data_IF_513754031443
#
_entry.id   IF_513754031443
#
_cell.length_a   1.000
_cell.length_b   1.000
_cell.length_c   1.000
_cell.angle_alpha   90.00
_cell.angle_beta   90.00
_cell.angle_gamma   90.00
#
_symmetry.space_group_name_H-M   'P 1'
#
loop_
_entity.id
_entity.type
_entity.pdbx_description
1 polymer ?
#
# COMPACT_ATOMS: atom_id res chain seq x y z
N UNK A 1 -20.93 -38.59 -55.00
CA UNK A 1 -21.53 -37.50 -55.60
C UNK A 1 -22.00 -36.28 -54.71
N UNK A 2 -20.86 -35.70 -54.28
CA UNK A 2 -20.79 -34.60 -52.76
C UNK A 2 -19.96 -33.42 -53.52
N UNK A 3 -21.23 -32.74 -53.79
CA UNK A 3 -20.77 -31.22 -54.06
C UNK A 3 -19.91 -30.56 -52.93
N UNK A 4 -19.40 -29.58 -52.87
CA UNK A 4 -18.54 -28.45 -51.84
C UNK A 4 -19.36 -27.60 -52.14
N UNK A 5 -19.66 -27.17 -50.21
CA UNK A 5 -19.91 -25.52 -50.40
C UNK A 5 -19.04 -24.72 -49.74
N UNK A 6 -19.20 -23.62 -50.83
CA UNK A 6 -18.38 -22.57 -50.73
C UNK A 6 -17.59 -21.89 -49.50
N UNK A 7 -16.68 -21.43 -49.11
CA UNK A 7 -15.70 -21.08 -48.12
C UNK A 7 -16.12 -19.07 -48.70
N UNK A 8 -17.09 -18.52 -48.04
CA UNK A 8 -17.22 -16.94 -48.33
C UNK A 8 -16.64 -16.55 -47.05
N UNK A 9 -15.71 -15.27 -47.30
CA UNK A 9 -15.08 -14.22 -46.63
C UNK A 9 -16.14 -13.36 -46.46
N UNK A 10 -17.03 -13.27 -45.21
CA UNK A 10 -17.33 -11.95 -45.23
C UNK A 10 -16.91 -11.38 -43.85
N UNK A 11 -16.50 -10.51 -43.43
CA UNK A 11 -15.79 -9.75 -42.33
C UNK A 11 -17.38 -9.21 -41.49
N UNK A 12 -16.91 -8.87 -40.25
CA UNK A 12 -17.41 -7.92 -39.30
C UNK A 12 -18.70 -7.54 -38.80
N UNK A 13 -19.20 -8.15 -37.67
CA UNK A 13 -19.66 -7.50 -36.63
C UNK A 13 -21.07 -8.03 -36.46
N UNK A 14 -21.26 -8.64 -34.85
CA UNK A 14 -22.34 -8.65 -34.59
C UNK A 14 -22.30 -8.91 -32.56
N UNK A 15 -21.49 -8.36 -31.98
CA UNK A 15 -22.50 -8.20 -30.37
C UNK A 15 -22.38 -9.32 -29.47
N UNK A 16 -21.37 -9.45 -28.89
CA UNK A 16 -21.28 -10.08 -27.37
C UNK A 16 -21.81 -9.27 -26.63
N UNK A 17 -23.42 -8.65 -26.33
CA UNK A 17 -23.88 -8.38 -25.01
C UNK A 17 -23.46 -8.92 -23.81
N UNK A 18 -22.47 -8.89 -23.69
CA UNK A 18 -22.04 -9.37 -21.82
C UNK A 18 -22.82 -8.09 -20.91
N UNK A 19 -23.78 -8.28 -20.36
CA UNK A 19 -24.11 -7.23 -19.25
C UNK A 19 -23.64 -6.50 -18.53
N UNK A 20 -24.14 -4.94 -19.13
CA UNK A 20 -23.83 -4.33 -18.46
C UNK A 20 -23.03 -4.11 -16.79
N UNK A 21 -24.65 -5.41 -16.12
CA UNK A 21 -24.39 -4.98 -14.73
C UNK A 21 -22.84 -5.94 -14.19
N UNK A 22 -22.70 -6.93 -15.06
CA UNK A 22 -21.45 -7.80 -14.68
C UNK A 22 -20.09 -6.53 -15.31
N UNK A 23 -20.01 -6.48 -16.53
CA UNK A 23 -19.31 -5.07 -16.53
C UNK A 23 -19.10 -4.12 -15.33
N UNK A 24 -19.71 -3.23 -15.06
CA UNK A 24 -20.11 -2.92 -13.62
C UNK A 24 -19.45 -3.22 -12.40
N UNK A 25 -19.35 -3.96 -12.14
CA UNK A 25 -18.93 -5.43 -11.20
C UNK A 25 -18.03 -5.58 -11.27
N UNK A 26 -17.26 -5.66 -12.22
CA UNK A 26 -15.57 -6.14 -12.96
C UNK A 26 -15.19 -4.91 -12.82
N UNK A 27 -15.94 -3.51 -12.92
CA UNK A 27 -14.79 -2.14 -12.87
C UNK A 27 -14.75 -1.76 -11.74
N UNK A 28 -16.14 -2.25 -10.43
CA UNK A 28 -16.28 -1.76 -9.20
C UNK A 28 -15.38 -2.46 -8.68
N UNK A 29 -15.07 -4.16 -9.12
CA UNK A 29 -14.01 -4.94 -8.60
C UNK A 29 -12.76 -4.36 -9.01
N UNK A 30 -12.57 -4.00 -9.99
CA UNK A 30 -11.36 -3.66 -10.57
C UNK A 30 -10.42 -2.55 -10.09
N UNK A 31 -11.49 -1.75 -9.66
CA UNK A 31 -11.25 -0.26 -9.34
C UNK A 31 -11.15 -0.51 -7.72
N UNK A 32 -11.37 -1.53 -6.48
CA UNK A 32 -11.48 -1.89 -5.24
C UNK A 32 -9.93 -3.43 -5.11
N UNK A 33 -9.55 -3.52 -6.68
CA UNK A 33 -8.40 -4.52 -6.25
C UNK A 33 -6.82 -3.93 -7.23
N UNK A 34 -7.37 -2.83 -7.52
CA UNK A 34 -5.84 -1.67 -7.62
C UNK A 34 -5.57 -1.90 -6.60
N UNK A 35 -4.50 -2.55 -5.86
CA UNK A 35 -3.72 -2.67 -4.72
C UNK A 35 -3.55 -0.74 -3.77
N UNK A 36 -4.46 -0.66 -3.28
CA UNK A 36 -4.24 0.78 -2.64
C UNK A 36 -3.00 1.33 -2.61
N UNK A 37 -2.10 0.44 -1.97
CA UNK A 37 -1.02 0.64 -1.52
C UNK A 37 0.10 0.88 -2.48
N UNK A 38 -0.21 0.65 -3.99
CA UNK A 38 0.21 0.64 -5.18
C UNK A 38 0.60 2.34 -5.56
N UNK A 39 -1.07 2.19 -5.68
CA UNK A 39 -1.17 3.92 -5.82
C UNK A 39 -0.45 4.79 -4.56
N UNK A 40 -0.89 4.31 -3.48
CA UNK A 40 -0.01 5.51 -2.55
C UNK A 40 1.43 5.35 -2.74
N UNK A 41 2.49 4.25 -3.08
CA UNK A 41 3.39 4.55 -3.04
C UNK A 41 3.99 5.28 -4.68
N UNK A 42 2.76 4.96 -5.50
CA UNK A 42 3.33 5.69 -6.24
C UNK A 42 3.64 7.32 -6.20
N UNK A 43 2.42 8.02 -5.57
CA UNK A 43 2.49 9.16 -5.35
C UNK A 43 3.16 9.77 -4.68
N UNK A 44 3.91 8.66 -3.47
CA UNK A 44 5.33 9.15 -2.67
C UNK A 44 6.13 9.15 -3.66
N UNK A 45 6.58 8.19 -4.43
CA UNK A 45 7.33 8.54 -5.50
C UNK A 45 7.80 10.14 -6.51
N UNK A 46 6.17 10.33 -6.98
CA UNK A 46 5.95 11.28 -7.61
C UNK A 46 5.87 12.35 -6.66
N UNK A 47 6.00 12.37 -5.65
CA UNK A 47 6.63 13.92 -4.33
C UNK A 47 7.80 13.34 -4.18
N UNK A 48 8.78 13.09 -4.71
CA UNK A 48 10.46 12.67 -4.90
C UNK A 48 10.86 12.09 -3.25
N UNK A 49 10.05 11.43 -2.33
CA UNK A 49 10.23 10.89 -1.16
C UNK A 49 11.07 9.61 -1.89
N UNK A 50 12.18 9.11 -0.61
CA UNK A 50 12.66 7.76 -0.35
C UNK A 50 11.54 6.59 -0.41
N UNK A 51 10.67 6.36 -0.98
CA UNK A 51 9.82 5.04 -0.73
C UNK A 51 10.21 3.59 -0.50
N UNK A 52 9.68 3.07 0.43
CA UNK A 52 10.04 1.79 0.83
C UNK A 52 8.74 1.06 1.00
N UNK A 53 8.91 -0.51 1.13
CA UNK A 53 7.79 -1.36 1.81
C UNK A 53 8.18 -2.28 2.78
N UNK A 54 7.46 -2.70 3.42
CA UNK A 54 8.35 -3.54 4.71
C UNK A 54 7.00 -4.62 4.80
N UNK A 55 7.61 -5.47 4.19
CA UNK A 55 6.08 -6.84 4.56
C UNK A 55 6.22 -7.48 6.18
N UNK A 56 5.53 -7.91 6.67
CA UNK A 56 5.65 -8.43 7.73
C UNK A 56 4.03 -9.34 7.30
N UNK A 57 4.41 -10.22 8.82
CA UNK A 57 3.92 -11.59 9.17
C UNK A 57 4.02 -12.07 10.64
N UNK A 58 2.02 -11.77 11.01
CA UNK A 58 2.19 -11.75 12.40
C UNK A 58 1.51 -13.40 12.83
N UNK A 59 2.50 -14.44 13.48
CA UNK A 59 1.66 -15.53 13.97
C UNK A 59 1.45 -15.45 15.40
N UNK A 60 0.33 -15.96 15.35
CA UNK A 60 -0.51 -15.90 17.02
C UNK A 60 -0.71 -17.17 17.31
N UNK A 61 0.23 -17.25 18.57
CA UNK A 61 0.76 -18.90 19.25
C UNK A 61 -0.10 -18.74 20.33
N UNK A 62 -1.19 -18.07 20.83
CA UNK A 62 -2.49 -18.26 21.48
C UNK A 62 -3.64 -19.09 21.17
N UNK A 63 -3.72 -20.11 20.48
CA UNK A 63 -5.31 -20.71 20.29
C UNK A 63 -4.59 -21.20 19.06
N UNK A 64 -5.63 -21.43 17.67
CA UNK A 64 -5.48 -22.24 16.57
C UNK A 64 -4.23 -20.87 15.88
N UNK A 65 -3.42 -21.61 14.65
CA UNK A 65 -2.27 -21.07 14.25
C UNK A 65 -3.09 -19.85 13.05
N UNK A 66 -3.41 -19.36 13.41
CA UNK A 66 -3.58 -17.74 12.77
C UNK A 66 -2.43 -16.86 12.15
N UNK A 67 -2.08 -16.82 10.85
CA UNK A 67 -1.10 -15.91 10.25
C UNK A 67 -1.70 -14.71 9.73
N UNK A 68 -1.62 -14.13 10.14
CA UNK A 68 -1.47 -12.24 9.21
C UNK A 68 -0.83 -11.78 8.50
N UNK A 69 -0.58 -11.87 7.19
CA UNK A 69 0.36 -11.41 6.60
C UNK A 69 -0.05 -9.36 6.40
N UNK A 70 0.51 -8.43 6.24
CA UNK A 70 0.62 -7.27 5.83
C UNK A 70 1.51 -6.75 4.92
N UNK A 71 1.70 -5.65 4.74
CA UNK A 71 2.04 -4.68 3.92
C UNK A 71 2.41 -3.54 4.58
N UNK A 72 3.54 -2.94 5.32
CA UNK A 72 3.78 -1.31 5.27
C UNK A 72 4.01 -0.88 4.50
N UNK A 73 4.07 0.75 4.17
CA UNK A 73 4.53 1.69 3.22
C UNK A 73 5.43 2.82 3.52
N UNK A 74 6.24 3.30 3.61
CA UNK A 74 6.70 4.40 4.41
C UNK A 74 7.33 5.40 3.51
N UNK A 75 7.53 6.13 2.95
CA UNK A 75 8.06 7.46 2.21
C UNK A 75 9.08 8.63 3.41
N UNK A 76 10.23 8.49 3.07
CA UNK A 76 11.36 9.65 3.67
C UNK A 76 11.34 10.67 2.98
N UNK A 77 10.96 11.96 4.12
CA UNK A 77 11.56 13.26 3.22
C UNK A 77 13.02 13.35 3.73
N UNK A 78 14.22 13.87 3.33
CA UNK A 78 15.23 13.74 3.83
C UNK A 78 15.22 15.94 3.93
N UNK A 79 15.79 15.86 5.04
CA UNK A 79 16.01 17.46 5.35
C UNK A 79 17.25 17.54 4.10
N UNK A 80 17.83 18.80 3.86
CA UNK A 80 18.49 19.53 3.15
C UNK A 80 19.81 19.28 3.56
N UNK A 81 19.65 20.01 5.41
CA UNK A 81 21.08 20.30 5.84
C UNK A 81 21.61 19.42 7.43
N UNK A 82 20.79 18.28 7.27
CA UNK A 82 21.07 17.80 8.96
C UNK A 82 21.61 16.25 8.92
N UNK A 83 21.87 16.07 9.72
CA UNK A 83 22.31 14.48 9.89
C UNK A 83 21.05 14.03 10.08
N UNK A 84 21.17 12.69 9.35
CA UNK A 84 19.80 11.68 9.57
C UNK A 84 19.41 10.63 10.45
N UNK A 85 20.09 11.24 11.72
CA UNK A 85 19.99 9.98 12.89
C UNK A 85 18.78 10.60 13.95
N UNK A 86 17.86 11.56 13.65
CA UNK A 86 16.80 11.50 14.56
C UNK A 86 15.84 12.27 13.30
N UNK A 87 14.67 11.64 13.20
CA UNK A 87 13.55 11.74 12.41
C UNK A 87 11.89 11.87 12.88
N UNK A 88 11.09 12.61 12.61
CA UNK A 88 9.98 12.61 12.86
C UNK A 88 9.07 11.60 12.23
N UNK A 89 8.03 10.76 12.66
CA UNK A 89 7.26 9.54 11.96
C UNK A 89 5.95 10.15 12.07
N UNK A 90 5.37 10.27 11.16
CA UNK A 90 3.71 10.59 11.13
C UNK A 90 3.07 9.51 10.74
N UNK A 91 2.86 8.38 11.10
CA UNK A 91 1.68 6.94 10.94
C UNK A 91 0.10 7.45 10.45
N UNK A 92 -0.15 7.05 9.56
CA UNK A 92 -1.72 6.87 9.24
C UNK A 92 -1.58 5.16 8.90
N UNK A 93 -2.81 4.70 9.91
CA UNK A 93 -3.01 3.45 9.00
C UNK A 93 -4.14 3.03 7.62
N UNK A 94 -4.30 2.37 7.28
CA UNK A 94 -4.69 2.35 5.74
C UNK A 94 -5.82 1.32 6.35
N UNK A 95 -6.95 1.78 5.73
CA UNK A 95 -8.46 0.80 6.56
C UNK A 95 -9.11 0.56 4.97
N UNK A 96 -9.43 -0.61 4.50
CA UNK A 96 -9.96 -1.43 3.54
C UNK A 96 -11.27 0.04 3.67
N UNK A 97 -12.07 -0.17 2.84
CA UNK A 97 -13.70 0.25 2.32
C UNK A 97 -14.51 -0.47 2.51
N UNK A 98 -14.34 -1.96 2.78
CA UNK A 98 -14.97 -2.43 3.54
C UNK A 98 -14.96 -3.02 5.01
N UNK A 99 -13.96 -1.95 5.83
CA UNK A 99 -13.98 -2.24 7.28
C UNK A 99 -14.90 -1.90 8.13
N UNK A 100 -15.25 -2.28 9.23
CA UNK A 100 -15.85 -1.73 10.06
C UNK A 100 -15.95 -0.76 11.07
N UNK A 101 -15.01 -0.11 10.68
CA UNK A 101 -13.98 0.97 11.37
C UNK A 101 -14.12 2.21 10.59
N UNK A 102 -13.76 3.14 11.32
CA UNK A 102 -13.80 4.76 10.54
C UNK A 102 -12.92 4.99 9.01
N UNK A 103 -13.51 5.07 8.12
CA UNK A 103 -12.31 5.65 6.97
C UNK A 103 -11.10 6.20 7.66
N UNK A 104 -9.91 6.42 6.99
CA UNK A 104 -8.84 6.90 7.38
C UNK A 104 -8.37 7.88 6.12
N UNK A 105 -9.21 7.75 4.49
CA UNK A 105 -9.07 8.31 3.54
C UNK A 105 -8.15 10.05 3.53
N UNK A 106 -8.70 10.29 5.19
CA UNK A 106 -8.14 11.63 5.03
C UNK A 106 -6.93 12.07 5.65
N UNK A 107 -6.38 11.31 6.43
CA UNK A 107 -5.61 11.13 6.98
C UNK A 107 -4.27 10.54 6.37
N UNK A 108 -4.52 9.83 5.20
CA UNK A 108 -3.92 9.55 3.88
C UNK A 108 -3.51 10.59 3.12
N UNK A 109 -4.64 11.38 2.66
CA UNK A 109 -4.88 12.85 2.14
C UNK A 109 -4.08 13.72 2.62
N UNK A 110 -4.16 14.15 3.63
CA UNK A 110 -3.15 15.05 4.80
C UNK A 110 -1.40 14.84 4.71
N UNK A 111 -1.34 13.50 4.96
CA UNK A 111 0.04 13.43 4.75
C UNK A 111 0.70 13.77 3.38
N UNK A 112 -0.31 13.33 2.05
CA UNK A 112 0.19 13.58 0.83
C UNK A 112 0.32 14.82 0.46
N UNK A 113 -0.83 15.62 1.39
CA UNK A 113 -0.50 16.97 1.03
C UNK A 113 0.25 18.08 2.13
N UNK A 114 0.56 17.37 3.18
CA UNK A 114 2.25 17.49 3.84
C UNK A 114 3.49 17.38 3.28
N UNK A 115 3.17 16.07 2.73
CA UNK A 115 4.47 15.97 2.08
C UNK A 115 4.64 16.64 0.65
N UNK A 116 3.68 16.99 -0.33
CA UNK A 116 4.21 18.18 -1.10
C UNK A 116 4.81 19.33 -0.60
N UNK A 117 3.95 20.07 0.60
CA UNK A 117 3.99 21.01 0.72
C UNK A 117 5.67 21.23 1.37
N UNK A 118 5.94 20.37 2.05
CA UNK A 118 7.04 19.96 2.64
C UNK A 118 8.24 19.81 2.00
N UNK A 119 7.91 19.27 0.89
CA UNK A 119 9.10 18.53 -0.22
C UNK A 119 9.84 20.41 -0.74
N UNK A 120 8.89 21.31 -0.59
CA UNK A 120 9.66 22.78 -0.63
C UNK A 120 10.12 23.34 0.01
N UNK A 121 10.07 22.49 1.57
CA UNK A 121 10.77 23.27 2.59
C UNK A 121 11.85 23.40 2.90
N UNK A 122 12.75 24.39 2.74
CA UNK A 122 14.24 24.44 3.21
C UNK A 122 14.40 24.51 4.53
N UNK A 123 13.71 24.73 5.47
CA UNK A 123 14.08 25.05 6.50
C UNK A 123 13.59 23.77 7.72
N UNK A 124 13.20 22.53 6.79
CA UNK A 124 13.63 21.05 7.76
C UNK A 124 14.65 21.05 8.82
N UNK A 125 14.66 20.95 9.88
CA UNK A 125 15.82 20.99 10.62
C UNK A 125 15.94 19.14 11.02
N UNK A 126 15.18 18.51 10.87
CA UNK A 126 15.19 16.11 10.69
C UNK A 126 14.28 16.11 9.65
N UNK A 127 14.76 15.07 9.48
CA UNK A 127 14.00 13.96 8.27
C UNK A 127 12.41 13.88 8.78
N UNK A 128 11.50 13.70 7.68
CA UNK A 128 10.36 13.44 8.19
C UNK A 128 9.99 11.77 7.46
N UNK A 129 9.13 10.91 7.93
CA UNK A 129 8.66 9.60 8.12
C UNK A 129 7.35 9.50 7.93
N UNK A 130 6.96 9.36 6.63
CA UNK A 130 5.63 9.08 6.55
C UNK A 130 5.32 7.41 6.32
N UNK A 131 4.64 7.39 7.56
CA UNK A 131 4.37 5.61 7.53
C UNK A 131 2.68 5.57 7.38
N UNK A 132 2.37 4.81 6.54
CA UNK A 132 1.23 4.25 5.79
C UNK A 132 1.87 2.53 6.07
N UNK A 133 0.59 2.24 7.24
CA UNK A 133 0.79 0.98 8.09
C UNK A 133 -0.85 0.05 7.53
N UNK A 134 -0.43 -0.98 7.84
CA UNK A 134 -1.28 -2.45 7.34
C UNK A 134 -1.60 -2.93 8.79
N UNK A 135 -3.25 -3.40 9.17
CA UNK A 135 -3.71 -3.64 10.27
C UNK A 135 -2.94 -2.76 11.92
N UNK A 136 -2.91 -1.64 10.98
CA UNK A 136 -3.19 -0.62 12.54
C UNK A 136 -1.96 -0.37 13.39
N UNK A 137 -2.47 -0.84 14.65
CA UNK A 137 -1.52 -0.99 16.02
C UNK A 137 -0.38 -1.90 15.47
N UNK A 138 -0.73 -3.22 14.63
CA UNK A 138 0.18 -4.27 14.33
C UNK A 138 0.75 -3.95 13.44
N UNK A 139 0.89 -3.24 12.28
CA UNK A 139 2.03 -3.25 11.46
C UNK A 139 2.76 -1.57 12.20
N UNK A 140 2.74 -0.87 12.57
CA UNK A 140 3.32 0.04 13.48
C UNK A 140 4.06 -0.83 14.30
N UNK A 141 4.25 -1.67 14.99
CA UNK A 141 4.77 -2.46 16.30
C UNK A 141 5.79 -3.33 15.25
N UNK A 142 5.24 -3.97 13.89
CA UNK A 142 6.26 -4.50 13.05
C UNK A 142 7.04 -3.85 12.54
N UNK A 143 7.10 -2.54 12.20
CA UNK A 143 7.91 -1.44 11.51
C UNK A 143 8.69 -1.56 12.77
N UNK A 144 8.53 -1.43 14.12
CA UNK A 144 9.56 -0.73 15.01
C UNK A 144 10.00 -1.46 15.28
N UNK A 145 9.69 -2.96 15.08
CA UNK A 145 11.08 -4.25 15.51
C UNK A 145 12.57 -4.55 14.84
N UNK A 146 12.62 -4.12 13.82
CA UNK A 146 13.99 -4.09 13.05
C UNK A 146 14.67 -2.97 13.79
N UNK A 147 13.85 -1.86 14.12
CA UNK A 147 14.98 -0.60 14.45
C UNK A 147 15.32 -0.68 16.20
N UNK A 148 14.35 -1.35 17.07
CA UNK A 148 14.63 -1.27 18.53
C UNK A 148 15.69 -2.33 18.32
N UNK A 149 16.11 -3.47 17.45
CA UNK A 149 16.79 -4.68 17.84
C UNK A 149 16.44 -5.67 18.84
N UNK A 150 14.98 -5.61 19.16
CA UNK A 150 14.67 -6.54 20.24
C UNK A 150 14.79 -7.62 19.33
N UNK A 151 15.09 -8.57 19.94
CA UNK A 151 15.08 -10.24 19.53
C UNK A 151 13.79 -10.49 19.71
N UNK A 152 13.32 -10.76 18.67
CA UNK A 152 11.88 -11.30 18.40
C UNK A 152 11.40 -11.86 19.32
N UNK A 153 10.35 -11.08 20.12
CA UNK A 153 10.12 -12.20 21.18
C UNK A 153 9.00 -13.21 20.99
N UNK A 154 9.62 -14.17 20.94
CA UNK A 154 9.15 -15.35 20.92
C UNK A 154 8.22 -15.49 19.44
N UNK A 155 8.99 -15.41 18.28
CA UNK A 155 7.84 -15.99 17.45
C UNK A 155 6.46 -15.32 17.09
N UNK A 156 5.92 -14.00 17.57
CA UNK A 156 5.10 -13.68 17.63
C UNK A 156 4.76 -13.16 15.68
N UNK A 157 6.07 -12.81 15.50
CA UNK A 157 6.09 -11.36 14.36
C UNK A 157 7.50 -11.58 13.30
N UNK A 158 7.04 -12.20 12.59
CA UNK A 158 8.45 -11.73 11.46
C UNK A 158 8.40 -10.88 10.10
N UNK A 159 9.02 -9.74 10.62
CA UNK A 159 9.24 -8.34 9.98
C UNK A 159 10.38 -8.37 9.27
N UNK A 160 10.18 -7.89 7.92
CA UNK A 160 11.85 -7.82 7.04
C UNK A 160 12.69 -6.33 7.61
N UNK A 161 14.00 -6.70 7.34
CA UNK A 161 14.78 -5.37 7.68
C UNK A 161 14.55 -4.39 6.87
N UNK A 162 14.56 -3.34 7.68
CA UNK A 162 14.47 -1.59 7.13
C UNK A 162 15.42 -1.17 6.23
N UNK A 163 14.91 -0.81 4.78
CA UNK A 163 15.96 -0.34 4.12
C UNK A 163 15.62 1.33 4.66
N UNK A 164 16.90 1.80 5.49
CA UNK A 164 17.05 2.94 6.16
C UNK A 164 17.95 4.06 4.65
#
# INVERSE_FOLDING_TARGET
>A
MYEPKQLSADSLNATTTTDNDEVHQIWKVNKLTKQPQTEIMRMFQQLGLDVSTQKFVLRYNIGPDIKISGKNIYGILRARRHSSKESFVLAVPYRQINSTFTDTNGGIALVLALAKDLRSASFLAKDIIFLISDHEYLGVQAWLEPYHRVAPDAGLIDSEDLQL
#
